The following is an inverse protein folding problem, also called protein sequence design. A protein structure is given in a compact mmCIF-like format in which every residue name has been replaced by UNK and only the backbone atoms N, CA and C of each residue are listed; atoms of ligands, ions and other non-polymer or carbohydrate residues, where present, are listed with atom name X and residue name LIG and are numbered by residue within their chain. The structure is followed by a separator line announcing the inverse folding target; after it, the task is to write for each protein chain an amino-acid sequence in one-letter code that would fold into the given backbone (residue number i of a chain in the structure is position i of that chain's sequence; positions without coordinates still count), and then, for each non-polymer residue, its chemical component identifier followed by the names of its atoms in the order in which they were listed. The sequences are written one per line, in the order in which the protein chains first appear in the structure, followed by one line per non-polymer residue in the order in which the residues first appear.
data_IF_691656862773
#
_entry.id   IF_691656862773
#
_cell.length_a   1.000
_cell.length_b   1.000
_cell.length_c   1.000
_cell.angle_alpha   90.00
_cell.angle_beta   90.00
_cell.angle_gamma   90.00
#
_symmetry.space_group_name_H-M   'P 1'
#
loop_
_entity.id
_entity.type
_entity.pdbx_description
1 polymer ?
#
# COMPACT_ATOMS: atom_id res chain seq x y z
N UNK A 1 14.72 47.38 -13.27
CA UNK A 1 14.84 45.75 -13.57
C UNK A 1 13.98 44.92 -13.80
N UNK A 2 13.37 44.27 -14.67
CA UNK A 2 12.30 43.61 -14.99
C UNK A 2 12.70 41.80 -14.98
N UNK A 3 12.08 41.26 -13.87
CA UNK A 3 12.43 40.30 -13.63
C UNK A 3 11.04 39.09 -14.21
N UNK A 4 11.44 38.49 -15.58
CA UNK A 4 10.71 37.95 -16.20
C UNK A 4 10.14 36.26 -15.82
N UNK A 5 8.77 36.03 -16.34
CA UNK A 5 8.32 34.88 -15.73
C UNK A 5 9.03 34.07 -16.65
N UNK A 6 9.44 33.02 -16.62
CA UNK A 6 10.08 31.51 -17.14
C UNK A 6 9.22 30.89 -17.25
N UNK A 7 8.44 30.47 -17.49
CA UNK A 7 7.55 29.23 -18.27
C UNK A 7 8.34 28.20 -18.43
N UNK A 8 8.28 27.24 -16.90
CA UNK A 8 9.16 25.65 -16.79
C UNK A 8 8.43 24.36 -16.56
N UNK A 9 6.90 24.66 -16.54
CA UNK A 9 5.96 23.66 -15.93
C UNK A 9 5.24 23.05 -17.41
N UNK A 10 6.42 23.17 -18.57
CA UNK A 10 5.64 22.24 -20.24
C UNK A 10 6.59 21.25 -20.28
N UNK A 11 7.91 21.03 -19.62
CA UNK A 11 8.70 20.07 -19.87
C UNK A 11 8.64 18.61 -18.96
N UNK A 12 7.71 18.71 -18.15
CA UNK A 12 6.98 16.69 -17.40
C UNK A 12 6.61 16.29 -18.00
N UNK A 13 5.94 17.24 -19.20
CA UNK A 13 4.69 16.39 -20.11
C UNK A 13 4.49 14.95 -20.81
N UNK A 14 6.27 14.82 -21.19
CA UNK A 14 6.65 14.05 -22.35
C UNK A 14 7.11 12.61 -22.31
N UNK A 15 7.05 12.50 -21.16
CA UNK A 15 8.01 11.00 -20.49
C UNK A 15 6.59 9.85 -19.78
N UNK A 16 5.26 10.11 -19.98
CA UNK A 16 4.68 8.89 -19.61
C UNK A 16 4.35 8.36 -21.12
N UNK A 17 5.43 6.81 -20.58
CA UNK A 17 5.15 6.12 -21.87
C UNK A 17 3.36 5.47 -22.14
N UNK A 18 3.06 5.50 -22.98
CA UNK A 18 1.59 5.24 -22.85
C UNK A 18 1.52 3.96 -23.06
N UNK A 19 1.47 3.06 -22.24
CA UNK A 19 0.78 2.18 -21.57
C UNK A 19 -0.77 1.93 -22.34
N UNK A 20 -1.00 2.45 -23.47
CA UNK A 20 -2.38 2.06 -24.33
C UNK A 20 -3.06 0.48 -24.30
N UNK A 21 -2.59 -0.54 -23.66
CA UNK A 21 -3.60 -1.37 -23.45
C UNK A 21 -5.06 -1.42 -23.69
N UNK A 22 -5.61 -2.02 -24.71
CA UNK A 22 -6.28 -1.62 -25.95
C UNK A 22 -8.01 -2.46 -25.15
N UNK A 23 -8.22 -2.03 -23.96
CA UNK A 23 -9.76 -2.77 -23.56
C UNK A 23 -10.22 -1.98 -22.27
N UNK A 24 -11.02 -0.82 -22.29
CA UNK A 24 -12.66 -1.33 -22.80
C UNK A 24 -13.44 -0.25 -21.94
N UNK A 25 -13.83 0.34 -22.32
CA UNK A 25 -15.30 1.37 -21.21
C UNK A 25 -15.85 0.37 -20.29
N UNK A 26 -14.92 0.69 -19.16
CA UNK A 26 -15.50 -0.40 -17.97
C UNK A 26 -16.76 -0.49 -17.13
N UNK A 27 -17.59 -1.38 -17.70
CA UNK A 27 -18.71 -1.57 -17.76
C UNK A 27 -18.84 -1.77 -15.72
N UNK A 28 -19.50 -1.22 -15.07
CA UNK A 28 -19.47 -1.18 -13.70
C UNK A 28 -19.19 -2.73 -13.34
N UNK A 29 -18.59 -3.44 -12.64
CA UNK A 29 -18.67 -4.80 -12.02
C UNK A 29 -19.41 -4.92 -10.42
N UNK A 30 -20.12 -4.78 -10.35
CA UNK A 30 -20.99 -4.82 -8.79
C UNK A 30 -22.50 -4.53 -8.63
N UNK A 31 -22.51 -5.04 -7.51
CA UNK A 31 -24.48 -4.27 -7.38
C UNK A 31 -23.95 -2.40 -6.64
N UNK A 32 -25.28 -2.20 -7.43
CA UNK A 32 -25.76 -0.65 -7.63
C UNK A 32 -24.76 -0.02 -6.71
N UNK A 33 -24.08 0.03 -5.51
CA UNK A 33 -24.33 0.47 -4.23
C UNK A 33 -22.28 0.43 -4.14
N UNK A 34 -21.65 -0.04 -5.09
CA UNK A 34 -20.17 -0.43 -5.06
C UNK A 34 -19.66 0.85 -5.60
N UNK A 35 -18.75 1.26 -5.14
CA UNK A 35 -17.85 2.87 -5.31
C UNK A 35 -17.12 1.61 -6.32
N UNK A 36 -16.42 1.69 -7.29
CA UNK A 36 -15.58 0.97 -8.14
C UNK A 36 -13.93 1.55 -8.35
N UNK A 37 -12.77 1.45 -7.83
CA UNK A 37 -12.01 1.91 -8.43
C UNK A 37 -10.93 1.41 -8.86
N UNK A 38 -10.19 1.98 -9.78
CA UNK A 38 -8.85 0.82 -10.61
C UNK A 38 -8.07 1.52 -10.01
N UNK A 39 -7.02 0.09 -9.43
CA UNK A 39 -5.60 -0.04 -8.52
C UNK A 39 -5.13 -0.49 -9.79
N UNK A 40 -3.66 0.22 -9.51
CA UNK A 40 -2.30 -0.66 -10.30
C UNK A 40 -1.68 -1.49 -8.86
N UNK A 41 -1.85 -2.99 -9.45
CA UNK A 41 -1.15 -3.98 -8.25
C UNK A 41 -0.26 -4.55 -8.90
N UNK A 42 -0.03 -5.65 -8.33
CA UNK A 42 1.02 -6.12 -8.64
C UNK A 42 0.68 -7.66 -9.56
N UNK A 43 0.42 -8.21 -10.58
CA UNK A 43 0.41 -8.88 -11.04
C UNK A 43 0.17 -10.36 -10.77
N UNK A 44 -0.81 -11.14 -10.02
CA UNK A 44 -0.21 -12.20 -9.58
C UNK A 44 0.25 -13.68 -10.49
N UNK A 45 -0.08 -13.25 -11.82
CA UNK A 45 0.28 -14.38 -12.94
C UNK A 45 1.54 -14.00 -13.28
N UNK A 46 2.70 -13.07 -12.54
CA UNK A 46 3.55 -12.60 -13.04
C UNK A 46 5.08 -13.72 -13.20
N UNK A 47 5.54 -14.39 -13.92
CA UNK A 47 6.45 -15.00 -13.87
C UNK A 47 8.09 -14.63 -13.94
N UNK A 48 8.52 -14.90 -12.75
CA UNK A 48 9.95 -14.44 -12.91
C UNK A 48 10.62 -14.25 -13.73
N UNK A 49 10.88 -16.30 -14.24
CA UNK A 49 11.59 -16.60 -15.31
C UNK A 49 11.27 -16.53 -16.57
N UNK A 50 10.32 -15.30 -16.75
CA UNK A 50 10.34 -15.23 -17.93
C UNK A 50 10.20 -13.03 -18.49
N UNK A 51 10.84 -13.23 -19.44
CA UNK A 51 11.01 -11.62 -19.97
C UNK A 51 9.70 -10.71 -19.54
N UNK A 52 10.22 -9.59 -18.71
CA UNK A 52 8.93 -8.84 -18.85
C UNK A 52 8.76 -8.26 -20.06
N UNK A 53 7.15 -8.67 -20.55
CA UNK A 53 6.75 -8.48 -21.48
C UNK A 53 5.05 -7.40 -21.53
N UNK A 54 4.60 -7.16 -22.45
CA UNK A 54 2.88 -7.17 -22.51
C UNK A 54 2.37 -8.70 -22.09
N UNK A 55 2.44 -9.41 -22.54
CA UNK A 55 2.03 -10.87 -22.39
C UNK A 55 2.40 -11.63 -20.72
N UNK A 56 3.47 -10.64 -20.47
CA UNK A 56 4.07 -10.90 -18.36
C UNK A 56 4.54 -9.97 -18.12
N UNK A 57 3.35 -8.71 -17.87
CA UNK A 57 3.22 -7.53 -17.31
C UNK A 57 3.58 -7.85 -15.28
N UNK A 58 4.61 -7.43 -14.98
CA UNK A 58 4.57 -6.92 -13.47
C UNK A 58 3.20 -6.32 -12.59
N UNK A 59 2.67 -5.57 -13.61
CA UNK A 59 1.52 -4.90 -12.57
C UNK A 59 0.50 -4.98 -13.55
N UNK A 60 -0.36 -5.14 -13.17
CA UNK A 60 -1.88 -5.05 -13.72
C UNK A 60 -2.50 -3.65 -13.20
N UNK A 61 -3.73 -3.33 -13.81
CA UNK A 61 -5.03 -2.69 -13.53
C UNK A 61 -5.88 -3.48 -12.80
N UNK A 62 -6.21 -3.44 -11.47
CA UNK A 62 -7.47 -4.15 -10.91
C UNK A 62 -8.83 -3.49 -10.43
N UNK A 63 -9.45 -3.78 -10.72
CA UNK A 63 -10.72 -3.08 -10.46
C UNK A 63 -11.22 -3.83 -8.65
N UNK A 64 -11.40 -2.57 -7.70
CA UNK A 64 -11.68 -2.94 -6.43
C UNK A 64 -12.89 -2.09 -6.02
N UNK A 65 -13.31 -2.27 -4.91
CA UNK A 65 -14.23 -1.75 -4.03
C UNK A 65 -13.67 -0.83 -3.31
N UNK A 66 -13.82 0.50 -3.46
CA UNK A 66 -13.20 1.82 -2.61
C UNK A 66 -13.52 1.41 -1.60
N UNK A 67 -14.23 1.13 -0.83
CA UNK A 67 -14.56 0.43 0.59
C UNK A 67 -13.63 0.00 1.68
N UNK A 68 -13.21 -0.82 0.75
CA UNK A 68 -11.91 -2.06 1.25
C UNK A 68 -10.71 -1.83 0.99
N UNK A 69 -10.71 -0.45 0.20
CA UNK A 69 -9.05 -0.09 0.29
C UNK A 69 -9.19 1.41 0.38
N UNK A 70 -9.66 2.42 1.82
CA UNK A 70 -9.16 3.25 1.90
C UNK A 70 -7.70 4.13 2.04
N UNK A 71 -6.89 3.39 2.23
CA UNK A 71 -5.60 4.40 1.61
C UNK A 71 -5.63 4.60 0.33
N UNK A 72 -5.41 3.02 -0.71
CA UNK A 72 -5.85 3.20 -2.06
C UNK A 72 -6.75 4.39 -2.65
N UNK A 73 -8.12 5.02 -1.87
CA UNK A 73 -8.65 5.68 -2.35
C UNK A 73 -8.22 7.26 -1.49
N UNK A 74 -7.15 7.15 -1.03
CA UNK A 74 -7.12 8.25 -0.38
C UNK A 74 -5.70 8.85 -1.56
N UNK A 75 -5.15 7.61 -2.51
CA UNK A 75 -4.42 8.18 -3.23
C UNK A 75 -4.36 8.21 -4.65
N UNK A 76 -6.11 7.73 -5.05
CA UNK A 76 -6.32 7.88 -6.39
C UNK A 76 -6.96 9.54 -6.30
N UNK A 77 -7.35 9.67 -5.02
CA UNK A 77 -8.16 10.81 -4.61
C UNK A 77 -6.90 12.50 -4.79
N UNK A 78 -5.16 12.02 -5.20
CA UNK A 78 -4.36 13.40 -4.34
C UNK A 78 -4.27 13.58 -2.96
N UNK A 79 -5.13 12.47 -2.13
CA UNK A 79 -4.45 13.03 -0.58
C UNK A 79 -3.78 12.99 0.01
N UNK A 80 -2.75 11.60 -0.73
CA UNK A 80 -1.26 11.00 -0.41
C UNK A 80 -0.63 10.94 -1.62
N UNK A 81 1.00 11.17 -0.83
CA UNK A 81 1.84 10.81 -1.74
C UNK A 81 2.07 9.41 -2.46
N UNK A 82 2.84 9.05 -3.74
CA UNK A 82 2.92 8.17 -3.86
C UNK A 82 4.10 7.33 -3.59
N UNK A 83 4.86 8.40 -2.68
CA UNK A 83 5.76 7.29 -1.16
C UNK A 83 5.17 6.69 0.02
N UNK A 84 4.36 7.91 0.18
CA UNK A 84 3.09 7.34 1.58
C UNK A 84 2.66 5.57 1.38
N UNK A 85 1.68 6.55 0.11
CA UNK A 85 1.02 5.07 -0.41
C UNK A 85 1.96 3.73 -0.31
N UNK A 86 3.02 3.75 -0.88
CA UNK A 86 4.12 2.99 -0.71
C UNK A 86 4.78 1.93 0.12
N UNK A 87 4.64 3.13 0.99
CA UNK A 87 4.87 2.81 2.85
C UNK A 87 3.72 2.24 3.74
N UNK A 88 2.66 2.78 3.09
CA UNK A 88 0.94 1.98 3.67
C UNK A 88 1.58 0.95 3.04
N UNK A 89 1.44 0.17 1.59
CA UNK A 89 1.26 -0.92 1.28
C UNK A 89 2.76 -2.00 1.79
N UNK A 90 3.69 -1.11 2.07
CA UNK A 90 4.73 -2.08 3.25
C UNK A 90 4.40 -2.07 4.54
N UNK A 91 3.40 -1.44 5.32
CA UNK A 91 3.17 -1.48 6.24
C UNK A 91 2.47 -2.82 6.27
N UNK A 92 1.05 -3.02 5.30
CA UNK A 92 0.30 -3.87 5.09
C UNK A 92 0.64 -4.86 5.11
N UNK A 93 1.65 -4.92 4.42
CA UNK A 93 2.42 -6.30 4.21
C UNK A 93 2.83 -7.28 5.41
N UNK A 94 3.76 -6.43 6.12
CA UNK A 94 4.06 -6.63 7.42
C UNK A 94 3.04 -7.16 8.32
N UNK A 95 2.61 -6.04 8.62
CA UNK A 95 1.22 -6.63 9.58
C UNK A 95 0.55 -7.56 8.89
N UNK A 96 -0.08 -7.78 8.15
CA UNK A 96 -0.50 -9.05 7.22
C UNK A 96 0.23 -10.44 8.15
N UNK A 97 1.45 -10.51 7.65
CA UNK A 97 1.98 -11.53 7.93
C UNK A 97 2.11 -11.72 10.00
N UNK A 98 2.56 -10.54 10.59
CA UNK A 98 2.08 -11.01 11.88
C UNK A 98 0.93 -11.08 12.39
N UNK A 99 0.06 -11.15 11.89
CA UNK A 99 -1.44 -11.04 12.14
C UNK A 99 -1.81 -12.51 11.49
N UNK A 100 -0.53 -13.09 10.89
CA UNK A 100 -1.19 -14.57 10.65
C UNK A 100 -1.88 -14.87 9.75
N UNK A 101 -2.67 -14.09 8.96
CA UNK A 101 -3.44 -14.23 7.96
C UNK A 101 -3.40 -14.72 6.79
N UNK A 102 -1.24 -15.47 6.87
CA UNK A 102 -1.06 -16.02 6.07
C UNK A 102 -1.35 -17.62 5.89
N UNK A 103 -2.28 -18.24 5.31
CA UNK A 103 -2.76 -19.62 5.56
C UNK A 103 -2.14 -20.76 5.83
N UNK A 104 -0.98 -20.62 6.23
CA UNK A 104 -0.28 -21.94 6.10
C UNK A 104 -0.08 -21.73 8.11
N UNK A 105 -0.96 -22.52 8.44
CA UNK A 105 -0.92 -22.84 10.04
C UNK A 105 0.36 -24.39 10.00
N UNK A 106 1.25 -23.88 11.31
CA UNK A 106 2.13 -24.72 10.86
C UNK A 106 1.66 -25.60 11.72
N UNK A 107 2.07 -27.18 10.77
CA UNK A 107 2.04 -28.47 11.17
C UNK A 107 2.69 -28.69 12.44
N UNK A 108 3.00 -28.61 13.21
CA UNK A 108 4.21 -29.13 14.88
C UNK A 108 3.95 -30.44 15.12
N UNK A 109 2.99 -31.73 14.04
CA UNK A 109 2.74 -32.83 14.07
C UNK A 109 4.08 -33.55 13.17
N UNK A 110 4.70 -32.67 11.89
CA UNK A 110 5.13 -33.14 10.68
C UNK A 110 6.66 -33.16 11.02
N UNK A 111 7.20 -34.24 11.13
CA UNK A 111 8.71 -34.42 11.86
C UNK A 111 9.82 -34.07 10.68
N UNK A 112 10.34 -33.27 11.52
CA UNK A 112 11.52 -32.13 10.93
C UNK A 112 12.48 -33.16 9.86
N UNK A 113 12.24 -32.55 8.30
CA UNK A 113 13.12 -33.40 7.47
C UNK A 113 14.58 -32.98 6.99
N UNK A 114 15.42 -33.16 7.27
CA UNK A 114 16.97 -32.43 7.29
C UNK A 114 17.48 -31.92 5.79
N UNK A 115 16.21 -31.32 4.85
CA UNK A 115 16.16 -31.01 3.59
C UNK A 115 15.32 -29.93 3.49
N UNK A 116 14.37 -29.38 4.31
CA UNK A 116 13.45 -28.94 4.00
C UNK A 116 13.75 -27.49 4.34
N UNK A 117 14.05 -26.57 3.17
CA UNK A 117 14.28 -25.06 3.28
C UNK A 117 13.05 -24.37 4.04
N UNK A 118 11.96 -24.79 3.77
CA UNK A 118 10.63 -24.21 3.25
C UNK A 118 9.89 -23.80 4.94
N UNK A 119 11.00 -24.50 5.76
CA UNK A 119 10.40 -24.25 7.17
C UNK A 119 10.77 -22.87 8.32
N UNK A 120 12.02 -22.59 7.79
CA UNK A 120 13.43 -21.65 8.27
C UNK A 120 12.33 -19.93 7.80
N UNK A 121 11.96 -20.21 6.48
CA UNK A 121 11.92 -19.05 5.79
C UNK A 121 10.50 -18.23 6.30
N UNK A 122 9.45 -18.94 7.24
CA UNK A 122 8.18 -18.79 7.45
C UNK A 122 8.44 -17.77 8.75
N UNK A 123 9.24 -18.52 9.66
CA UNK A 123 9.30 -18.21 10.82
C UNK A 123 10.17 -16.41 10.93
N UNK A 124 11.33 -16.74 9.82
CA UNK A 124 12.33 -15.63 9.71
C UNK A 124 11.29 -14.66 9.37
N UNK A 125 10.75 -14.45 8.72
CA UNK A 125 9.70 -13.67 7.76
C UNK A 125 8.90 -12.98 8.75
N UNK A 126 8.34 -14.12 9.55
CA UNK A 126 7.26 -13.12 10.75
C UNK A 126 8.26 -12.56 11.95
N UNK A 127 9.57 -13.08 12.16
CA UNK A 127 10.16 -12.25 13.18
C UNK A 127 10.82 -11.02 12.56
N UNK A 128 11.29 -10.81 11.31
CA UNK A 128 11.60 -9.87 10.51
C UNK A 128 10.07 -8.68 10.70
N UNK A 129 8.94 -9.42 10.30
CA UNK A 129 7.82 -8.39 9.98
C UNK A 129 7.76 -7.79 11.49
N UNK A 130 7.62 -8.70 12.81
CA UNK A 130 7.79 -7.70 13.81
C UNK A 130 9.15 -6.97 14.17
N UNK A 131 9.77 -7.05 13.87
CA UNK A 131 11.07 -6.36 14.75
C UNK A 131 10.76 -4.82 13.45
N UNK A 132 10.44 -4.96 12.06
CA UNK A 132 9.99 -3.65 11.30
C UNK A 132 8.56 -3.14 12.17
N UNK A 133 7.49 -3.68 12.47
CA UNK A 133 6.54 -2.97 12.91
C UNK A 133 7.04 -2.09 14.61
N UNK A 134 7.69 -3.06 15.25
CA UNK A 134 8.32 -2.57 16.75
C UNK A 134 9.08 -1.54 16.20
N UNK A 135 9.94 -1.59 15.48
CA UNK A 135 10.71 -0.02 15.30
C UNK A 135 9.79 1.31 14.78
N UNK A 136 8.94 0.81 14.11
CA UNK A 136 7.56 1.88 13.40
C UNK A 136 7.00 2.10 15.06
N UNK A 137 6.56 1.34 16.01
CA UNK A 137 5.77 1.64 16.65
C UNK A 137 6.50 2.57 17.97
N UNK A 138 7.77 2.52 17.88
CA UNK A 138 8.79 3.26 18.53
C UNK A 138 9.06 4.62 17.62
N UNK A 139 8.82 4.64 16.79
CA UNK A 139 8.80 5.89 15.97
C UNK A 139 7.75 6.67 15.94
N UNK A 140 6.50 6.28 15.73
CA UNK A 140 5.18 6.62 15.56
C UNK A 140 4.46 6.74 16.90
N UNK A 141 5.12 6.49 18.15
CA UNK A 141 4.57 5.87 19.37
C UNK A 141 2.63 5.20 19.49
N UNK A 142 2.14 5.48 20.43
CA UNK A 142 1.16 4.06 20.45
C UNK A 142 -0.12 4.86 19.87
N UNK A 143 0.11 5.78 19.77
CA UNK A 143 -0.95 6.75 19.36
C UNK A 143 -0.87 6.50 17.84
N UNK A 144 -0.24 6.95 17.19
CA UNK A 144 -0.01 7.27 15.86
C UNK A 144 -0.04 5.18 15.49
N UNK A 145 0.51 4.88 16.14
CA UNK A 145 0.51 3.29 15.28
C UNK A 145 -0.63 2.78 15.36
N UNK A 146 -1.82 2.91 16.73
CA UNK A 146 -3.15 2.47 16.52
C UNK A 146 -3.70 3.25 15.53
N UNK A 147 -3.69 4.56 15.38
CA UNK A 147 -4.04 5.15 13.99
C UNK A 147 -3.95 4.60 12.87
N UNK A 148 -2.41 4.14 12.34
CA UNK A 148 -1.72 3.91 11.02
C UNK A 148 -2.49 2.06 10.69
N UNK A 149 -2.57 1.33 12.00
CA UNK A 149 -3.00 0.24 12.50
C UNK A 149 -4.94 0.04 11.93
N UNK A 150 -5.78 1.08 12.27
CA UNK A 150 -7.09 0.33 12.12
C UNK A 150 -7.31 1.05 10.52
N UNK A 151 -6.57 2.53 9.77
CA UNK A 151 -6.64 2.83 8.47
C UNK A 151 -6.17 1.41 7.39
N UNK A 152 -4.80 1.12 8.05
CA UNK A 152 -4.33 0.60 6.91
C UNK A 152 -4.31 -1.06 7.21
N UNK A 153 -4.42 -1.49 8.09
CA UNK A 153 -4.36 -3.12 9.05
C UNK A 153 -6.02 -3.52 8.54
N UNK A 154 -6.51 -2.81 9.71
CA UNK A 154 -8.15 -2.72 9.64
C UNK A 154 -9.18 -2.29 8.20
N UNK A 155 -8.49 -1.89 7.36
CA UNK A 155 -9.10 -1.08 6.35
C UNK A 155 -10.03 0.08 6.87
N UNK A 156 -10.48 0.65 8.26
CA UNK A 156 -11.09 1.46 8.81
C UNK A 156 -11.10 3.38 7.70
N UNK A 157 -12.10 3.32 7.30
CA UNK A 157 -12.49 4.85 6.78
C UNK A 157 -11.88 5.92 8.12
N UNK A 158 -11.46 6.87 7.93
CA UNK A 158 -11.26 8.21 8.53
C UNK A 158 -12.39 8.59 9.06
N UNK A 159 -13.67 8.43 7.93
CA UNK A 159 -14.87 8.70 8.72
C UNK A 159 -15.70 7.83 9.57
N UNK A 160 -15.42 6.43 9.59
CA UNK A 160 -15.70 6.05 10.61
C UNK A 160 -15.23 5.85 11.92
N UNK A 161 -13.74 6.58 12.01
CA UNK A 161 -12.95 6.51 13.45
C UNK A 161 -13.42 7.93 13.96
N UNK A 162 -14.56 8.60 13.27
CA UNK A 162 -15.21 9.92 13.67
C UNK A 162 -16.38 10.27 13.02
N UNK A 163 -17.42 10.78 14.02
CA UNK A 163 -18.33 11.48 13.34
C UNK A 163 -18.26 13.01 12.97
N UNK A 164 -17.22 13.48 13.92
CA UNK A 164 -17.20 14.90 13.90
C UNK A 164 -15.91 15.09 12.86
N UNK A 165 -16.76 16.07 11.70
CA UNK A 165 -15.72 16.52 10.52
C UNK A 165 -14.26 17.06 10.76
N UNK A 166 -14.32 17.92 12.02
CA UNK A 166 -13.02 18.69 12.32
C UNK A 166 -12.30 17.59 13.03
N UNK A 167 -12.57 16.38 13.91
CA UNK A 167 -11.31 15.49 13.80
C UNK A 167 -11.24 14.77 12.95
N UNK A 168 -12.37 14.22 12.10
CA UNK A 168 -11.85 13.72 10.76
C UNK A 168 -10.23 14.39 9.99
N UNK A 169 -10.48 15.62 9.72
CA UNK A 169 -9.44 16.37 9.36
C UNK A 169 -8.23 16.25 9.85
N UNK A 170 -8.42 16.86 11.66
CA UNK A 170 -7.14 16.05 12.55
C UNK A 170 -6.31 14.94 12.44
N UNK A 171 -7.45 13.78 11.77
CA UNK A 171 -6.92 12.29 12.01
C UNK A 171 -6.17 12.61 10.32
N UNK A 172 -6.92 12.93 9.49
CA UNK A 172 -6.06 12.96 7.89
C UNK A 172 -4.84 13.51 8.11
N UNK A 173 -4.26 14.69 8.88
CA UNK A 173 -2.94 15.44 8.68
C UNK A 173 -2.67 14.15 9.49
N UNK A 174 -2.67 13.67 10.54
CA UNK A 174 -2.01 13.01 11.85
C UNK A 174 -1.38 11.54 11.26
N UNK A 175 -2.34 11.02 10.29
CA UNK A 175 -2.47 10.14 8.91
C UNK A 175 -1.50 10.42 8.07
N UNK A 176 -1.01 11.50 7.39
CA UNK A 176 0.28 11.68 6.72
C UNK A 176 1.24 11.78 7.04
N UNK A 177 1.14 12.64 8.63
CA UNK A 177 2.46 13.09 9.29
C UNK A 177 3.19 11.55 9.48
N UNK A 178 2.33 10.56 9.78
CA UNK A 178 3.04 8.77 10.37
C UNK A 178 3.28 8.25 9.22
N UNK A 179 2.34 8.66 7.66
CA UNK A 179 3.21 8.40 6.60
C UNK A 179 4.14 8.62 6.11
N UNK A 180 4.64 9.77 6.42
CA UNK A 180 6.11 10.68 6.16
C UNK A 180 6.74 10.32 6.80
N UNK A 181 6.96 9.98 7.97
CA UNK A 181 7.45 9.61 9.13
C UNK A 181 8.20 8.18 8.92
N UNK A 182 7.40 7.07 8.33
CA UNK A 182 7.85 5.85 7.79
C UNK A 182 8.46 6.16 6.40
N UNK A 183 7.75 6.81 5.26
CA UNK A 183 8.28 6.94 4.32
C UNK A 183 9.98 7.34 4.64
N UNK A 184 10.39 8.21 5.30
CA UNK A 184 11.78 8.12 5.80
C UNK A 184 12.39 7.24 6.58
N UNK A 185 11.85 6.27 7.40
CA UNK A 185 12.31 5.43 8.18
C UNK A 185 12.77 3.93 6.80
N UNK A 186 11.82 3.90 5.81
CA UNK A 186 12.23 2.74 4.68
C UNK A 186 12.65 3.73 3.85
N UNK A 187 13.05 5.01 3.70
CA UNK A 187 13.56 5.27 2.90
C UNK A 187 12.92 5.78 1.29
N UNK A 188 11.96 5.55 1.79
CA UNK A 188 11.12 6.39 0.29
C UNK A 188 10.73 7.61 0.14
N UNK A 189 11.09 8.18 1.13
CA UNK A 189 11.31 10.10 1.10
C UNK A 189 12.85 10.26 1.40
N UNK A 190 13.05 11.23 1.00
CA UNK A 190 14.67 11.60 1.13
C UNK A 190 14.09 12.82 2.59
N UNK A 191 15.02 13.37 3.57
CA UNK A 191 15.24 13.61 4.51
C UNK A 191 15.37 14.99 3.98
#
# INVERSE_FOLDING_TARGET
MKYQHDKNTSALKKNAVNYAHPYTKHQRIGHLKTEEMLIETSNPYFQPTHQESPSNPRTIVAVSNAHSRPIALLYAKGHISKAQYKVAERFYYYWNIQQGNTHMGIDYTRQKVDGGHYYTDTLERQMEATDQLQAIKIQLGVLGYQLVEQVIGYNQSIKDLSPLKRRQNSLADHLRDCLDLMATYWGYAKT
#
